data_IF_649471319527
#
_entry.id   IF_649471319527
#
_cell.length_a   1.000
_cell.length_b   1.000
_cell.length_c   1.000
_cell.angle_alpha   90.00
_cell.angle_beta   90.00
_cell.angle_gamma   90.00
#
_symmetry.space_group_name_H-M   'P 1'
#
loop_
_entity.id
_entity.type
_entity.pdbx_description
1 polymer ?
#
# COMPACT_ATOMS: atom_id res chain seq x y z
N UNK A 1 1.48 -4.03 11.15
CA UNK A 1 2.85 -4.69 12.08
C UNK A 1 4.35 -3.89 12.24
N UNK A 2 4.45 -4.15 13.18
CA UNK A 2 6.12 -3.47 13.09
C UNK A 2 7.31 -4.08 11.82
N UNK A 3 7.63 -5.38 11.43
CA UNK A 3 8.23 -5.71 10.96
C UNK A 3 8.28 -6.15 9.88
N UNK A 4 7.11 -7.03 9.52
CA UNK A 4 6.41 -7.06 8.18
C UNK A 4 5.08 -6.38 8.50
N UNK A 5 4.39 -6.80 7.04
CA UNK A 5 3.20 -6.65 6.52
C UNK A 5 2.17 -7.90 6.46
N UNK A 6 1.10 -8.12 6.56
CA UNK A 6 0.08 -8.78 6.10
C UNK A 6 -0.62 -7.84 5.39
N UNK A 7 -1.13 -8.70 3.78
CA UNK A 7 -2.54 -8.40 3.36
C UNK A 7 -2.76 -9.85 2.38
N UNK A 8 -4.24 -9.60 2.33
CA UNK A 8 -4.50 -10.08 1.00
C UNK A 8 -4.15 -9.76 -0.52
N UNK A 9 -4.77 -11.54 -1.21
CA UNK A 9 -4.09 -10.58 -3.05
C UNK A 9 -4.31 -12.23 -3.05
N UNK A 10 -5.10 -11.45 -4.44
CA UNK A 10 -5.90 -12.74 -5.30
C UNK A 10 -4.54 -13.76 -5.80
N UNK A 11 -5.52 -15.09 -5.83
CA UNK A 11 -4.34 -16.14 -6.11
C UNK A 11 -3.99 -15.84 -7.50
N UNK A 12 -2.98 -16.60 -7.91
CA UNK A 12 -2.08 -15.83 -9.44
C UNK A 12 -2.84 -17.13 -10.59
N UNK A 13 -2.96 -18.76 -9.55
CA UNK A 13 -3.88 -19.51 -10.19
C UNK A 13 -4.97 -19.07 -10.93
N UNK A 14 -6.23 -18.81 -9.66
CA UNK A 14 -7.14 -18.63 -9.76
C UNK A 14 -8.11 -17.13 -8.49
N UNK A 15 -8.27 -16.24 -9.69
CA UNK A 15 -8.46 -15.03 -9.20
C UNK A 15 -10.05 -15.02 -7.89
N UNK A 16 -10.92 -16.62 -8.38
CA UNK A 16 -11.90 -16.39 -7.35
C UNK A 16 -11.32 -16.81 -5.58
N UNK A 17 -10.32 -17.04 -5.64
CA UNK A 17 -9.64 -17.28 -4.35
C UNK A 17 -8.40 -16.27 -3.88
N UNK A 18 -8.34 -15.76 -2.84
CA UNK A 18 -7.95 -15.03 -2.09
C UNK A 18 -7.30 -15.57 -1.15
N UNK A 19 -5.60 -14.96 -0.91
CA UNK A 19 -4.61 -15.42 -0.05
C UNK A 19 -3.74 -14.65 1.13
N UNK A 20 -3.75 -14.90 2.22
CA UNK A 20 -2.90 -14.28 2.57
C UNK A 20 -1.16 -14.28 1.75
N UNK A 21 -0.86 -12.58 2.14
CA UNK A 21 0.65 -12.80 1.97
C UNK A 21 1.10 -11.96 3.26
N UNK A 22 2.58 -12.53 3.30
CA UNK A 22 3.10 -11.51 3.98
C UNK A 22 4.24 -10.89 3.49
N UNK A 23 4.44 -9.78 3.82
CA UNK A 23 5.69 -9.04 2.65
C UNK A 23 6.21 -8.47 3.83
N UNK A 24 7.90 -7.64 3.52
CA UNK A 24 8.56 -6.86 3.77
C UNK A 24 7.98 -5.37 4.18
N UNK A 25 8.15 -5.48 5.07
CA UNK A 25 8.00 -3.86 6.12
C UNK A 25 8.36 -3.43 6.67
N UNK A 26 8.37 -2.10 7.71
CA UNK A 26 9.02 -1.89 8.98
C UNK A 26 9.96 -0.61 9.02
N UNK A 27 10.54 -0.39 7.44
CA UNK A 27 11.41 0.81 7.18
C UNK A 27 10.04 2.37 7.55
N UNK A 28 10.76 3.33 7.99
CA UNK A 28 10.58 4.85 7.76
C UNK A 28 11.01 5.38 6.78
N UNK A 29 12.23 4.94 5.74
CA UNK A 29 12.54 5.20 4.74
C UNK A 29 12.64 4.09 3.64
N UNK A 30 12.83 5.07 2.54
CA UNK A 30 13.42 3.85 1.26
C UNK A 30 14.88 2.99 1.38
N UNK A 31 14.80 1.97 1.06
CA UNK A 31 16.21 1.06 1.59
C UNK A 31 17.15 1.68 1.15
N UNK A 32 17.07 2.19 0.07
CA UNK A 32 18.80 3.00 -0.20
C UNK A 32 18.85 4.22 0.64
N UNK A 33 18.21 4.89 0.82
CA UNK A 33 18.48 5.40 2.20
C UNK A 33 19.32 5.24 3.28
N UNK A 34 18.67 3.81 3.59
CA UNK A 34 19.99 3.18 4.77
C UNK A 34 21.15 2.80 4.63
N UNK A 35 21.25 2.35 3.98
CA UNK A 35 22.51 1.62 2.68
C UNK A 35 23.37 2.57 1.78
N UNK A 36 23.24 3.66 1.37
CA UNK A 36 23.98 3.83 0.42
C UNK A 36 24.83 5.43 1.69
N UNK A 37 26.01 5.62 0.68
CA UNK A 37 27.24 6.52 2.04
C UNK A 37 27.16 7.73 0.61
N UNK A 38 26.54 8.08 0.10
CA UNK A 38 26.37 9.29 -0.53
C UNK A 38 25.66 10.51 0.57
N UNK A 39 26.06 11.94 0.43
CA UNK A 39 25.58 12.92 0.94
C UNK A 39 23.88 12.90 1.81
N UNK A 40 23.39 12.79 0.47
CA UNK A 40 21.78 13.17 0.33
C UNK A 40 21.34 12.07 1.41
N UNK A 41 21.78 10.55 1.61
CA UNK A 41 21.43 9.15 2.17
C UNK A 41 21.88 9.20 3.62
N UNK A 42 23.18 10.12 3.77
CA UNK A 42 23.94 10.28 5.71
C UNK A 42 22.62 11.67 5.88
N UNK A 43 22.35 12.47 4.94
CA UNK A 43 21.35 14.20 5.66
C UNK A 43 19.82 13.36 6.09
N UNK A 44 19.27 12.58 5.14
CA UNK A 44 17.82 11.63 5.30
C UNK A 44 18.36 11.10 6.50
N UNK A 45 18.97 10.02 7.26
CA UNK A 45 19.07 9.39 8.18
C UNK A 45 19.48 10.63 9.34
N UNK A 46 19.82 11.74 9.40
CA UNK A 46 19.70 12.49 10.24
C UNK A 46 18.96 13.07 10.76
N UNK A 47 18.00 13.46 9.38
CA UNK A 47 17.11 14.22 8.97
C UNK A 47 15.74 13.30 10.25
N UNK A 48 15.35 11.77 10.00
CA UNK A 48 15.22 10.40 10.40
C UNK A 48 15.21 10.87 11.93
N UNK A 49 16.51 10.90 12.70
CA UNK A 49 16.81 10.87 13.47
C UNK A 49 16.47 11.74 14.70
N UNK A 50 16.33 13.01 14.04
CA UNK A 50 16.12 14.42 15.12
C UNK A 50 15.02 14.51 14.77
N UNK A 51 13.92 13.96 14.18
CA UNK A 51 12.44 13.39 14.08
C UNK A 51 12.09 12.60 15.03
N UNK A 52 12.65 11.74 15.16
CA UNK A 52 12.25 10.61 16.13
C UNK A 52 12.79 11.51 17.62
N UNK A 53 14.07 11.94 17.80
CA UNK A 53 14.02 12.53 19.12
C UNK A 53 13.17 13.79 19.25
N UNK A 54 12.51 14.04 18.54
CA UNK A 54 12.02 15.47 18.18
C UNK A 54 10.20 14.64 19.06
N UNK A 55 9.91 14.21 18.12
CA UNK A 55 8.47 13.55 18.93
C UNK A 55 8.74 12.42 20.33
N UNK A 56 9.91 12.26 20.20
CA UNK A 56 9.68 11.72 22.18
C UNK A 56 9.78 12.61 22.78
N UNK A 57 10.75 13.88 22.99
CA UNK A 57 10.73 14.57 23.74
C UNK A 57 9.65 15.24 23.74
N UNK A 58 8.58 15.39 23.14
CA UNK A 58 7.23 15.78 22.74
C UNK A 58 6.80 15.14 23.88
N UNK A 59 6.49 13.75 23.47
CA UNK A 59 5.76 12.46 24.43
C UNK A 59 5.96 12.61 26.20
N UNK A 60 7.75 13.20 25.88
CA UNK A 60 8.23 12.99 27.06
C UNK A 60 7.76 14.45 28.32
N UNK A 61 7.79 15.55 27.74
CA UNK A 61 6.97 16.80 27.91
C UNK A 61 5.80 16.42 28.45
N UNK A 62 4.65 15.89 27.55
CA UNK A 62 3.24 15.54 27.84
C UNK A 62 2.98 14.95 28.65
N UNK A 63 4.07 13.43 29.24
CA UNK A 63 4.24 12.77 29.98
C UNK A 63 4.72 13.27 31.44
N UNK A 64 4.93 14.29 31.64
CA UNK A 64 5.67 14.92 32.81
C UNK A 64 7.23 14.65 33.40
N UNK A 65 7.63 13.55 32.29
CA UNK A 65 9.02 13.12 32.86
C UNK A 65 10.12 13.90 33.06
N UNK A 66 10.26 14.14 34.25
CA UNK A 66 11.71 14.84 34.48
C UNK A 66 12.67 13.81 35.44
N UNK A 67 13.88 13.30 33.83
CA UNK A 67 14.56 13.60 33.53
C UNK A 67 15.92 14.16 33.18
N UNK A 68 16.82 13.89 34.08
CA UNK A 68 17.85 14.82 33.53
C UNK A 68 18.93 14.24 32.46
N UNK A 69 18.69 13.11 32.33
CA UNK A 69 19.41 12.05 30.99
C UNK A 69 18.22 11.92 29.59
N UNK A 70 17.22 12.57 29.69
CA UNK A 70 16.30 12.63 28.71
C UNK A 70 16.80 13.01 27.47
N UNK A 71 17.61 13.64 27.36
CA UNK A 71 18.28 14.14 25.93
C UNK A 71 19.14 12.66 25.23
N UNK A 72 19.86 12.00 26.38
CA UNK A 72 20.78 11.06 25.94
C UNK A 72 19.70 9.98 25.85
N UNK A 73 18.32 9.52 26.63
CA UNK A 73 17.83 8.24 26.34
C UNK A 73 17.33 8.60 25.06
N UNK A 74 16.25 9.73 24.96
CA UNK A 74 15.55 9.76 23.76
C UNK A 74 16.63 10.00 22.49
N UNK A 75 17.52 10.41 22.31
CA UNK A 75 18.62 10.04 20.97
C UNK A 75 19.24 8.50 21.26
N UNK A 76 19.47 7.52 22.08
CA UNK A 76 19.73 6.15 22.34
C UNK A 76 18.32 5.68 21.50
N UNK A 77 16.98 6.00 21.83
CA UNK A 77 15.80 5.23 21.38
C UNK A 77 15.84 5.43 19.95
N UNK A 78 16.37 6.63 19.51
CA UNK A 78 16.41 6.88 18.13
C UNK A 78 17.45 6.55 17.11
N UNK A 79 18.45 6.22 17.78
CA UNK A 79 19.91 5.50 17.67
C UNK A 79 18.99 4.03 17.21
N UNK A 80 18.99 3.29 18.49
CA UNK A 80 18.70 1.89 18.27
C UNK A 80 17.39 1.85 16.99
N UNK A 81 16.27 2.42 17.02
CA UNK A 81 15.83 2.76 15.93
C UNK A 81 16.20 2.48 14.28
N UNK A 82 17.45 3.41 14.34
CA UNK A 82 17.77 3.62 13.07
C UNK A 82 18.55 2.21 12.84
N UNK A 83 19.39 1.69 13.97
CA UNK A 83 20.33 0.17 13.76
C UNK A 83 19.37 -0.42 13.24
N UNK A 84 18.03 -1.08 13.82
CA UNK A 84 16.94 -1.65 13.68
C UNK A 84 16.50 -1.86 12.31
N UNK A 85 16.19 -0.29 11.88
CA UNK A 85 15.40 -0.47 10.78
C UNK A 85 16.56 -0.37 9.05
N UNK A 86 17.69 0.28 9.71
CA UNK A 86 19.36 -0.14 8.77
C UNK A 86 19.49 -1.70 8.58
N UNK A 87 19.29 -2.77 9.49
CA UNK A 87 19.47 -3.58 9.78
C UNK A 87 18.64 -4.84 8.54
N UNK A 88 17.40 -4.28 8.48
CA UNK A 88 15.95 -4.79 7.44
C UNK A 88 16.19 -4.25 6.61
N UNK A 89 17.16 -3.16 6.43
CA UNK A 89 16.82 -2.44 4.70
C UNK A 89 18.03 -3.77 3.78
N UNK A 90 19.35 -3.36 5.40
CA UNK A 90 20.32 -4.25 4.53
C UNK A 90 19.84 -5.58 3.58
N UNK A 91 19.14 -6.82 4.64
CA UNK A 91 18.55 -7.60 4.17
C UNK A 91 17.58 -7.79 3.35
N UNK A 92 16.91 -6.50 2.98
CA UNK A 92 16.07 -6.55 1.63
C UNK A 92 16.85 -6.03 0.45
N UNK A 93 18.27 -5.27 0.50
CA UNK A 93 19.05 -5.11 -0.37
C UNK A 93 19.94 -6.18 -0.50
N UNK A 94 20.24 -6.91 -0.04
CA UNK A 94 20.99 -8.61 -0.29
C UNK A 94 20.32 -9.45 -1.54
N UNK A 95 18.64 -9.06 -1.32
CA UNK A 95 17.66 -9.94 -1.54
C UNK A 95 16.65 -9.19 -2.38
N UNK A 96 17.25 -8.90 -3.35
CA UNK A 96 16.23 -7.70 -4.24
C UNK A 96 15.13 -8.57 -5.04
N UNK A 97 15.70 -9.84 -5.69
CA UNK A 97 15.38 -10.79 -6.28
C UNK A 97 14.18 -11.65 -6.36
N UNK A 98 13.23 -11.40 -5.54
CA UNK A 98 12.19 -12.48 -4.94
C UNK A 98 11.14 -11.95 -4.76
N UNK A 99 10.56 -10.92 -5.73
CA UNK A 99 9.40 -9.74 -5.52
C UNK A 99 8.57 -10.99 -6.39
N UNK A 100 8.68 -12.54 -6.47
CA UNK A 100 7.81 -13.36 -6.80
C UNK A 100 7.71 -13.96 -5.43
N UNK A 101 6.26 -14.44 -4.83
CA UNK A 101 5.29 -15.16 -3.65
C UNK A 101 6.31 -16.33 -3.88
N UNK A 102 6.61 -17.06 -2.59
CA UNK A 102 6.19 -17.89 -2.29
C UNK A 102 5.17 -18.81 -1.94
N UNK A 103 5.01 -19.89 -2.55
CA UNK A 103 3.34 -20.52 -1.74
C UNK A 103 4.07 -21.26 -0.81
N UNK A 104 3.43 -21.28 0.70
CA UNK A 104 3.99 -21.77 1.70
C UNK A 104 2.83 -22.18 2.80
N UNK A 105 3.43 -22.59 4.01
CA UNK A 105 1.83 -22.71 5.11
C UNK A 105 2.36 -22.22 6.49
N UNK A 106 1.53 -22.19 7.15
CA UNK A 106 1.41 -21.10 8.53
C UNK A 106 2.32 -21.94 9.62
N UNK A 107 2.28 -23.88 9.08
CA UNK A 107 3.18 -24.68 9.86
C UNK A 107 4.39 -24.50 9.17
N UNK A 108 4.72 -24.55 8.12
CA UNK A 108 5.66 -24.39 7.18
C UNK A 108 6.96 -23.32 8.08
N UNK A 109 6.42 -22.21 8.33
CA UNK A 109 7.43 -20.75 8.72
C UNK A 109 7.43 -20.96 9.98
N UNK A 110 6.53 -21.21 10.83
CA UNK A 110 6.51 -21.50 12.02
C UNK A 110 7.65 -22.64 11.89
N UNK A 111 8.17 -23.89 11.70
CA UNK A 111 9.11 -24.73 12.03
C UNK A 111 10.32 -24.07 11.60
N UNK A 112 9.89 -23.35 10.31
CA UNK A 112 11.58 -23.13 9.79
C UNK A 112 11.83 -21.61 10.45
N UNK A 113 10.71 -20.83 11.21
CA UNK A 113 11.65 -19.36 11.70
C UNK A 113 12.02 -19.89 13.55
N UNK A 114 11.77 -20.88 13.94
CA UNK A 114 11.27 -21.25 15.37
C UNK A 114 10.42 -20.23 16.00
N UNK A 115 9.28 -19.85 15.45
CA UNK A 115 8.32 -18.43 15.95
C UNK A 115 6.85 -19.19 15.95
N UNK A 116 5.89 -18.77 16.59
CA UNK A 116 5.03 -19.39 16.16
C UNK A 116 3.94 -18.12 15.68
N UNK A 117 3.80 -18.45 14.37
CA UNK A 117 3.38 -17.24 13.03
C UNK A 117 1.70 -17.56 13.58
N UNK A 118 1.54 -19.44 13.56
CA UNK A 118 -0.05 -19.67 13.50
C UNK A 118 -0.67 -18.58 14.94
N UNK A 119 -0.29 -18.70 16.05
CA UNK A 119 -1.13 -17.76 17.36
C UNK A 119 -0.75 -15.61 16.87
N UNK A 120 0.31 -15.36 15.88
CA UNK A 120 0.41 -14.29 15.34
C UNK A 120 -0.59 -13.78 14.65
N UNK A 121 -1.07 -14.72 14.08
CA UNK A 121 -1.53 -14.55 12.77
C UNK A 121 -3.57 -14.13 13.21
N UNK A 122 -3.22 -15.48 14.17
CA UNK A 122 -4.42 -15.45 14.95
C UNK A 122 -5.27 -14.21 15.67
N UNK A 123 -3.84 -13.77 16.44
CA UNK A 123 -4.09 -12.77 16.75
C UNK A 123 -4.16 -11.22 15.69
N UNK A 124 -3.45 -11.13 15.09
CA UNK A 124 -3.44 -10.53 14.24
C UNK A 124 -5.03 -10.75 13.75
N UNK A 125 -5.52 -11.55 12.93
CA UNK A 125 -7.11 -11.58 12.87
C UNK A 125 -8.13 -11.55 12.77
N UNK A 126 -8.21 -11.29 14.84
CA UNK A 126 -8.90 -11.68 15.48
C UNK A 126 -9.59 -13.01 16.37
N UNK A 127 -8.93 -13.97 15.11
CA UNK A 127 -10.07 -15.12 14.91
C UNK A 127 -9.05 -16.22 15.02
N UNK A 128 -8.62 -17.29 15.38
CA UNK A 128 -7.60 -18.58 15.87
C UNK A 128 -8.46 -19.09 14.55
N UNK A 129 -9.62 -19.47 14.05
CA UNK A 129 -10.22 -20.30 12.65
C UNK A 129 -10.35 -19.66 11.23
N UNK A 130 -10.02 -18.36 11.66
CA UNK A 130 -9.52 -17.51 10.39
C UNK A 130 -9.05 -18.42 9.15
N UNK A 131 -8.02 -18.68 9.28
CA UNK A 131 -7.07 -19.68 9.09
C UNK A 131 -6.59 -21.11 8.99
N UNK A 132 -6.59 -22.31 8.72
CA UNK A 132 -5.80 -22.81 8.59
C UNK A 132 -4.70 -23.55 8.46
N UNK A 133 -3.53 -23.78 9.26
CA UNK A 133 -1.98 -24.04 9.93
C UNK A 133 -1.63 -24.29 8.21
N UNK A 134 -2.22 -25.17 7.79
CA UNK A 134 -2.34 -25.82 6.40
C UNK A 134 -2.74 -25.01 5.01
N UNK A 135 -3.08 -23.94 5.47
CA UNK A 135 -3.59 -23.02 4.22
C UNK A 135 -2.65 -22.44 3.56
N UNK A 136 -2.85 -22.78 2.29
CA UNK A 136 -1.33 -21.76 1.45
C UNK A 136 -1.65 -20.58 1.58
N UNK A 137 -0.67 -20.11 1.72
CA UNK A 137 -0.30 -18.45 2.04
C UNK A 137 1.41 -17.91 1.10
N UNK A 138 1.53 -17.00 0.98
CA UNK A 138 2.21 -16.00 -0.04
C UNK A 138 3.38 -15.42 0.96
N UNK A 139 4.70 -16.03 0.48
CA UNK A 139 5.43 -14.91 1.32
C UNK A 139 6.51 -14.79 0.47
N UNK A 140 6.54 -13.39 0.57
CA UNK A 140 7.74 -12.81 -0.31
C UNK A 140 8.75 -12.21 0.39
N UNK A 141 10.01 -12.72 -0.33
CA UNK A 141 11.24 -12.18 0.01
C UNK A 141 11.66 -13.15 1.40
N UNK A 142 11.66 -14.53 1.14
CA UNK A 142 12.00 -15.28 2.32
C UNK A 142 13.27 -15.50 2.80
N UNK A 143 14.00 -14.52 2.24
CA UNK A 143 15.43 -14.12 2.77
C UNK A 143 15.49 -13.71 3.99
N UNK A 144 14.47 -12.15 3.50
CA UNK A 144 14.27 -11.38 4.68
C UNK A 144 13.50 -11.25 5.88
N UNK A 145 12.62 -12.71 5.59
CA UNK A 145 12.07 -13.33 6.99
C UNK A 145 13.12 -13.94 7.61
N UNK A 146 14.26 -14.68 7.01
CA UNK A 146 15.10 -15.64 8.00
C UNK A 146 15.79 -14.32 8.50
N UNK A 147 16.69 -13.86 7.97
CA UNK A 147 17.18 -12.55 8.67
C UNK A 147 16.62 -11.97 9.63
N UNK A 148 15.26 -11.78 9.82
CA UNK A 148 14.53 -10.56 10.33
C UNK A 148 13.56 -11.34 11.64
N UNK A 149 13.42 -12.55 11.22
CA UNK A 149 13.17 -13.40 12.61
C UNK A 149 14.47 -14.11 13.07
N UNK A 150 15.71 -14.32 12.99
CA UNK A 150 17.08 -14.75 13.15
C UNK A 150 17.41 -13.66 13.96
N UNK A 151 16.82 -12.48 13.79
CA UNK A 151 17.35 -10.93 14.55
C UNK A 151 16.44 -11.14 15.79
N UNK A 152 15.21 -10.93 15.01
CA UNK A 152 14.07 -10.61 16.11
C UNK A 152 14.25 -11.71 17.50
N UNK A 153 14.80 -13.20 17.17
CA UNK A 153 14.72 -14.35 18.29
C UNK A 153 16.18 -14.43 19.03
N UNK A 154 16.87 -13.09 18.47
CA UNK A 154 18.29 -12.84 19.31
C UNK A 154 18.35 -12.55 21.02
N UNK A 155 17.35 -12.99 22.10
CA UNK A 155 16.38 -12.20 22.91
C UNK A 155 17.79 -12.49 24.12
N UNK A 156 19.05 -13.11 23.73
CA UNK A 156 19.76 -13.45 24.92
C UNK A 156 21.21 -12.35 24.60
N UNK A 157 20.97 -11.47 23.98
CA UNK A 157 21.49 -10.16 24.07
C UNK A 157 21.14 -8.88 24.74
N UNK A 158 20.84 -8.27 26.32
CA UNK A 158 20.47 -7.26 26.47
C UNK A 158 20.39 -6.30 25.56
N UNK A 159 21.72 -5.95 24.84
CA UNK A 159 21.55 -4.80 23.96
C UNK A 159 20.67 -4.74 22.94
N UNK A 160 20.51 -5.95 22.12
CA UNK A 160 19.82 -6.65 21.12
C UNK A 160 18.19 -6.29 21.43
N UNK A 161 17.75 -6.78 22.42
CA UNK A 161 16.52 -6.89 23.10
C UNK A 161 15.90 -5.37 23.20
N UNK A 162 16.70 -4.53 24.03
CA UNK A 162 16.08 -2.93 24.17
C UNK A 162 16.20 -2.34 22.85
N UNK A 163 17.21 -2.86 21.68
CA UNK A 163 17.11 -2.06 20.70
C UNK A 163 15.64 -3.20 19.83
N UNK A 164 15.21 -3.87 19.68
CA UNK A 164 13.79 -4.10 19.90
C UNK A 164 12.70 -3.61 19.98
N UNK A 165 13.12 -3.94 21.84
CA UNK A 165 11.36 -3.05 22.35
C UNK A 165 11.20 -1.16 22.04
N UNK A 166 12.79 -0.94 21.63
CA UNK A 166 12.81 0.78 21.21
C UNK A 166 11.81 0.96 19.85
N UNK A 167 12.49 0.09 18.78
CA UNK A 167 12.31 -0.01 17.69
C UNK A 167 10.52 -0.52 18.07
N UNK A 168 10.22 -1.16 18.25
CA UNK A 168 8.36 -1.75 18.38
C UNK A 168 7.49 -1.06 19.19
N UNK A 169 8.25 -0.05 19.95
CA UNK A 169 7.36 1.33 20.44
C UNK A 169 7.75 2.16 20.01
N UNK A 170 8.34 2.58 18.80
CA UNK A 170 8.15 3.65 18.30
C UNK A 170 7.46 3.39 16.86
N UNK A 171 7.48 2.19 16.45
CA UNK A 171 6.43 1.34 15.41
C UNK A 171 5.36 2.04 15.83
N UNK A 172 4.77 1.86 17.25
CA UNK A 172 3.44 1.97 17.57
C UNK A 172 3.15 3.39 17.53
N UNK A 173 4.30 4.25 18.01
CA UNK A 173 4.22 6.22 18.29
C UNK A 173 3.72 6.23 17.18
N UNK A 174 4.72 5.97 15.45
CA UNK A 174 4.76 6.51 14.17
C UNK A 174 3.28 6.12 13.81
N UNK A 175 2.70 5.03 13.92
CA UNK A 175 1.48 4.80 13.42
C UNK A 175 0.34 5.71 13.72
N UNK A 176 0.32 6.24 15.11
CA UNK A 176 -0.46 7.20 15.49
C UNK A 176 -0.01 8.92 15.07
N UNK A 177 1.18 9.19 15.01
CA UNK A 177 1.33 10.36 15.09
C UNK A 177 0.68 11.52 14.21
N UNK A 178 0.29 11.12 12.75
CA UNK A 178 -0.53 11.89 12.23
C UNK A 178 -1.90 12.26 12.90
N UNK A 179 -2.48 11.81 13.40
CA UNK A 179 -3.65 11.37 14.44
C UNK A 179 -3.78 12.37 16.17
N UNK A 180 -2.52 13.03 15.98
CA UNK A 180 -1.80 13.64 17.33
C UNK A 180 -2.29 15.05 17.26
N UNK A 181 -1.70 15.82 18.30
CA UNK A 181 -2.14 17.48 18.28
C UNK A 181 -1.04 17.53 17.18
N UNK A 182 -1.08 19.05 17.03
CA UNK A 182 -0.39 20.16 16.05
C UNK A 182 0.95 20.02 15.80
N UNK A 183 1.51 19.57 17.09
CA UNK A 183 2.85 19.68 17.22
C UNK A 183 3.58 18.67 17.14
N UNK A 184 3.06 17.28 17.19
CA UNK A 184 3.15 16.41 16.10
C UNK A 184 2.77 16.05 14.86
N UNK A 185 2.14 16.59 14.36
CA UNK A 185 2.01 17.14 12.96
C UNK A 185 2.84 17.77 11.95
N UNK A 186 3.32 18.64 13.02
CA UNK A 186 3.92 19.81 12.70
C UNK A 186 5.91 18.98 12.61
N UNK A 187 6.06 18.21 13.31
CA UNK A 187 7.58 17.33 14.10
C UNK A 187 7.28 16.52 12.34
N UNK A 188 6.46 15.96 11.82
CA UNK A 188 6.59 15.13 10.93
C UNK A 188 6.66 15.46 9.48
N UNK A 189 5.46 17.00 9.31
CA UNK A 189 5.42 17.72 8.10
C UNK A 189 7.00 18.52 8.15
N UNK A 190 7.85 18.42 9.32
CA UNK A 190 9.20 19.22 9.03
C UNK A 190 10.07 18.18 8.70
N UNK A 191 9.97 16.88 8.98
CA UNK A 191 10.65 15.41 8.47
C UNK A 191 10.68 15.52 6.88
N UNK A 192 9.20 15.19 6.85
CA UNK A 192 8.90 15.00 5.13
C UNK A 192 9.29 16.06 4.46
N UNK A 193 9.36 17.07 4.74
CA UNK A 193 10.27 18.22 3.93
C UNK A 193 11.57 18.30 3.75
N UNK A 194 11.93 17.76 4.51
CA UNK A 194 14.00 17.54 5.02
C UNK A 194 13.48 16.18 3.95
N UNK A 195 13.26 15.57 4.30
CA UNK A 195 13.27 14.18 3.02
C UNK A 195 13.26 14.42 1.63
N UNK A 196 11.52 14.94 1.46
CA UNK A 196 11.51 15.35 -0.10
C UNK A 196 12.34 16.51 -0.57
N UNK A 197 12.41 17.58 0.25
CA UNK A 197 12.94 18.60 0.14
C UNK A 197 12.28 19.37 -0.93
N UNK A 198 11.39 19.34 -0.75
CA UNK A 198 9.90 20.60 -0.63
C UNK A 198 9.36 20.93 0.73
N UNK A 199 8.49 22.29 0.50
CA UNK A 199 7.95 22.36 1.31
C UNK A 199 6.20 21.78 1.20
N UNK A 200 6.26 20.58 2.37
CA UNK A 200 4.48 20.35 2.14
C UNK A 200 3.24 21.29 3.02
N UNK A 201 2.84 22.09 1.73
CA UNK A 201 1.63 23.24 3.20
C UNK A 201 1.04 22.82 3.10
N UNK A 202 -0.29 22.14 3.91
CA UNK A 202 -0.84 21.80 3.92
C UNK A 202 -1.46 22.92 4.96
N UNK A 203 -3.04 23.22 4.60
CA UNK A 203 -3.95 23.94 5.25
C UNK A 203 -4.70 22.40 6.28
N UNK A 204 -5.12 22.93 7.30
CA UNK A 204 -6.21 22.28 7.96
C UNK A 204 -6.98 21.04 7.20
N UNK A 205 -7.73 21.81 6.31
CA UNK A 205 -9.03 21.19 5.67
C UNK A 205 -8.47 20.28 4.88
N UNK A 206 -7.71 20.65 4.14
CA UNK A 206 -6.82 19.59 2.95
C UNK A 206 -6.26 18.74 3.53
N UNK A 207 -5.49 18.58 4.76
CA UNK A 207 -5.28 17.76 5.97
C UNK A 207 -6.38 16.47 6.12
N UNK A 208 -6.88 17.51 6.55
CA UNK A 208 -8.29 16.44 7.14
C UNK A 208 -9.16 15.38 5.81
N UNK A 209 -9.19 16.33 4.55
CA UNK A 209 -9.74 15.82 3.70
C UNK A 209 -8.68 14.69 2.97
N UNK A 210 -7.45 14.61 3.30
CA UNK A 210 -6.59 13.76 2.43
C UNK A 210 -6.41 12.45 3.69
N UNK A 211 -6.51 12.37 4.75
CA UNK A 211 -6.78 11.37 5.56
C UNK A 211 -8.50 10.87 5.42
N UNK A 212 -8.96 11.66 5.51
CA UNK A 212 -10.96 11.37 5.32
C UNK A 212 -10.54 10.38 3.58
N UNK A 213 -9.73 10.85 2.52
CA UNK A 213 -10.08 10.17 1.12
C UNK A 213 -9.04 8.64 1.37
N UNK A 214 -8.13 8.90 2.44
CA UNK A 214 -7.01 7.78 2.27
C UNK A 214 -7.81 6.44 3.43
N UNK A 215 -8.30 6.83 4.23
CA UNK A 215 -9.42 5.70 5.29
C UNK A 215 -10.50 5.05 4.24
N UNK A 216 -11.45 5.96 4.05
CA UNK A 216 -12.45 5.63 3.39
C UNK A 216 -12.60 6.03 1.73
N UNK A 217 -12.00 5.44 0.98
CA UNK A 217 -12.26 5.92 -0.18
C UNK A 217 -13.38 4.85 -1.41
N UNK A 218 -14.38 4.39 -0.26
CA UNK A 218 -15.23 4.19 -1.09
C UNK A 218 -16.54 4.96 -0.79
N UNK A 219 -16.32 5.43 0.59
CA UNK A 219 -17.47 6.38 0.63
C UNK A 219 -16.90 7.56 0.16
N UNK A 220 -15.73 8.28 -0.45
CA UNK A 220 -15.47 9.33 -1.08
C UNK A 220 -16.14 9.37 -2.39
N UNK A 221 -15.62 7.54 -2.79
CA UNK A 221 -16.26 7.86 -3.89
C UNK A 221 -17.74 7.38 -4.11
N UNK A 222 -18.52 6.94 -3.37
CA UNK A 222 -20.09 7.53 -3.30
C UNK A 222 -20.19 8.96 -2.99
N UNK A 223 -19.47 9.57 -2.70
CA UNK A 223 -19.97 11.29 -2.58
C UNK A 223 -19.51 12.00 -3.89
N UNK A 224 -18.44 11.55 -4.41
CA UNK A 224 -18.47 11.84 -5.75
C UNK A 224 -19.05 11.07 -7.39
N UNK A 225 -20.03 9.88 -6.95
CA UNK A 225 -20.72 9.16 -7.99
C UNK A 225 -22.31 10.66 -7.17
N UNK A 226 -22.54 10.69 -6.61
CA UNK A 226 -23.22 11.25 -6.17
C UNK A 226 -23.65 12.86 -6.72
N UNK A 227 -22.52 13.72 -6.62
CA UNK A 227 -22.40 14.81 -7.41
C UNK A 227 -21.97 14.90 -9.22
N UNK A 228 -21.75 14.24 -10.04
CA UNK A 228 -21.16 13.83 -11.15
C UNK A 228 -22.08 13.89 -11.90
N UNK A 229 -23.05 14.80 -12.95
CA UNK A 229 -23.74 14.39 -14.45
C UNK A 229 -23.00 14.00 -15.01
N UNK A 230 -21.51 14.08 -15.40
CA UNK A 230 -21.22 13.80 -16.41
C UNK A 230 -20.30 12.36 -16.69
N UNK A 231 -20.27 11.46 -15.85
CA UNK A 231 -19.90 10.31 -15.83
C UNK A 231 -20.16 9.00 -16.97
N UNK A 232 -21.05 9.18 -17.07
CA UNK A 232 -21.57 8.12 -18.37
C UNK A 232 -20.84 8.77 -19.76
N UNK A 233 -21.40 10.25 -20.23
CA UNK A 233 -20.65 10.11 -21.72
C UNK A 233 -19.05 10.01 -21.34
N UNK A 234 -18.36 10.31 -20.75
CA UNK A 234 -16.96 10.76 -20.23
C UNK A 234 -16.69 8.85 -20.17
N UNK A 235 -17.22 8.41 -19.86
CA UNK A 235 -16.93 6.72 -19.60
C UNK A 235 -16.91 6.33 -21.29
N UNK A 236 -18.05 6.49 -21.56
CA UNK A 236 -17.77 5.99 -22.96
C UNK A 236 -16.99 6.52 -23.79
N UNK A 237 -16.22 7.72 -23.49
CA UNK A 237 -15.32 8.33 -24.31
C UNK A 237 -14.15 6.88 -23.80
N UNK A 238 -13.72 7.36 -23.03
CA UNK A 238 -12.48 6.77 -22.15
C UNK A 238 -12.89 5.11 -23.01
N UNK A 239 -14.01 4.16 -23.10
CA UNK A 239 -13.87 2.98 -23.51
C UNK A 239 -14.02 3.40 -25.04
N UNK A 240 -14.26 3.88 -25.55
CA UNK A 240 -14.29 3.94 -26.89
C UNK A 240 -12.49 4.65 -27.94
N UNK A 241 -11.58 5.02 -26.68
CA UNK A 241 -10.23 5.44 -26.99
C UNK A 241 -9.53 3.75 -26.61
N UNK A 242 -10.28 3.45 -25.47
CA UNK A 242 -9.10 2.22 -24.89
C UNK A 242 -9.22 0.68 -26.03
N UNK A 243 -10.93 0.82 -26.96
CA UNK A 243 -10.75 -0.13 -27.49
C UNK A 243 -9.71 0.29 -28.97
N UNK A 244 -10.06 1.37 -29.75
CA UNK A 244 -9.42 1.75 -30.19
C UNK A 244 -8.21 1.51 -30.15
N UNK A 245 -7.44 2.00 -28.89
CA UNK A 245 -6.26 1.79 -28.80
C UNK A 245 -5.62 0.04 -29.24
N UNK A 246 -6.70 -0.38 -28.33
CA UNK A 246 -6.24 -1.48 -28.27
C UNK A 246 -6.22 -2.94 -29.49
N UNK A 247 -6.98 -1.99 -30.84
CA UNK A 247 -7.49 -2.52 -31.94
C UNK A 247 -6.14 -2.20 -32.80
N UNK A 248 -5.71 -1.18 -32.94
CA UNK A 248 -4.33 -0.43 -33.07
C UNK A 248 -3.25 -0.97 -33.05
N UNK A 249 -3.59 -1.53 -31.25
CA UNK A 249 -1.87 -2.38 -31.40
C UNK A 249 -1.75 -3.76 -31.70
N UNK A 250 -2.86 -4.20 -31.57
CA UNK A 250 -3.13 -5.76 -32.07
C UNK A 250 -2.58 -5.44 -33.59
N UNK A 251 -3.05 -4.16 -34.35
CA UNK A 251 -2.66 -4.10 -36.02
C UNK A 251 -0.85 -4.24 -36.16
N UNK A 252 -0.16 -3.14 -35.00
CA UNK A 252 0.89 -3.08 -34.99
C UNK A 252 1.84 -4.62 -34.81
N UNK A 253 1.19 -5.24 -33.59
CA UNK A 253 1.83 -6.41 -33.26
C UNK A 253 2.08 -7.54 -34.35
N UNK A 254 0.64 -7.46 -35.62
CA UNK A 254 0.44 -8.38 -36.58
C UNK A 254 1.85 -7.85 -37.87
N UNK A 255 1.46 -6.44 -37.74
CA UNK A 255 2.35 -5.83 -39.27
C UNK A 255 3.71 -5.03 -39.04
N UNK A 256 3.63 -4.61 -37.76
CA UNK A 256 4.79 -3.81 -37.70
C UNK A 256 5.63 -4.00 -36.79
N UNK A 257 5.63 -5.24 -35.95
CA UNK A 257 6.39 -5.67 -34.52
C UNK A 257 7.71 -6.76 -34.99
N UNK A 258 8.32 -5.92 -35.78
CA UNK A 258 9.64 -6.32 -36.51
C UNK A 258 10.58 -7.33 -34.95
N UNK A 259 10.60 -7.23 -33.96
CA UNK A 259 11.15 -7.84 -33.03
C UNK A 259 10.30 -8.64 -32.28
N UNK A 260 9.44 -9.03 -32.55
CA UNK A 260 8.70 -10.37 -32.50
C UNK A 260 8.78 -11.15 -33.41
N UNK A 261 9.53 -12.44 -33.41
CA UNK A 261 10.21 -12.78 -34.52
C UNK A 261 8.84 -13.86 -34.84
N UNK A 262 8.69 -14.80 -33.75
CA UNK A 262 7.69 -16.20 -34.14
C UNK A 262 6.09 -15.21 -34.01
N UNK A 263 5.51 -16.19 -35.15
CA UNK A 263 4.10 -15.60 -35.35
C UNK A 263 2.95 -16.45 -34.02
N UNK A 264 3.82 -17.63 -33.12
CA UNK A 264 3.08 -17.94 -32.03
C UNK A 264 3.46 -16.82 -30.89
N UNK A 265 4.38 -16.30 -30.62
CA UNK A 265 4.24 -15.11 -29.27
C UNK A 265 3.34 -14.15 -30.21
N UNK A 266 3.21 -13.77 -31.57
CA UNK A 266 2.78 -12.64 -31.57
C UNK A 266 0.96 -13.12 -31.52
N UNK A 267 0.59 -14.22 -31.85
CA UNK A 267 -0.36 -14.80 -31.49
C UNK A 267 -1.03 -14.87 -30.06
N UNK A 268 0.22 -15.31 -29.15
CA UNK A 268 -0.03 -15.06 -27.58
C UNK A 268 -0.56 -13.64 -27.18
N UNK A 269 0.78 -12.94 -27.85
CA UNK A 269 -0.09 -11.41 -27.39
C UNK A 269 -1.11 -10.73 -27.94
N UNK A 270 -1.32 -11.30 -28.80
CA UNK A 270 -2.58 -10.98 -29.10
C UNK A 270 -3.99 -11.01 -28.58
N UNK A 271 -3.91 -12.68 -28.18
CA UNK A 271 -5.08 -13.34 -27.20
C UNK A 271 -5.27 -12.63 -25.46
N UNK A 272 -3.87 -11.91 -25.31
CA UNK A 272 -3.79 -11.23 -24.23
C UNK A 272 -4.53 -9.96 -24.34
N UNK A 273 -4.07 -9.30 -25.40
CA UNK A 273 -4.76 -8.06 -25.47
C UNK A 273 -6.02 -7.69 -25.38
N UNK A 274 -6.84 -9.29 -26.26
CA UNK A 274 -7.88 -9.45 -26.92
C UNK A 274 -8.98 -9.40 -25.34
N UNK A 275 -8.35 -10.26 -24.64
CA UNK A 275 -8.41 -10.64 -23.56
C UNK A 275 -8.47 -9.04 -22.42
N UNK A 276 -7.87 -8.13 -22.45
CA UNK A 276 -7.37 -6.91 -21.93
C UNK A 276 -8.63 -6.48 -21.40
N UNK A 277 -9.32 -5.83 -20.98
CA UNK A 277 -10.26 -5.06 -20.10
C UNK A 277 -10.15 -3.51 -19.69
N UNK A 278 -11.09 -2.85 -19.68
CA UNK A 278 -11.03 -1.80 -18.92
C UNK A 278 -11.69 -1.80 -17.76
N UNK A 279 -12.10 -1.22 -17.11
CA UNK A 279 -13.11 -1.26 -15.60
C UNK A 279 -12.92 0.48 -15.41
N UNK A 280 -13.93 1.30 -15.22
CA UNK A 280 -13.94 2.43 -15.59
C UNK A 280 -14.61 3.40 -14.49
N UNK A 281 -14.34 4.15 -14.00
CA UNK A 281 -14.75 4.49 -12.66
C UNK A 281 -15.41 4.27 -10.92
N UNK A 282 -16.60 3.20 -10.73
CA UNK A 282 -16.25 3.18 -9.25
C UNK A 282 -17.27 1.50 -8.88
N UNK A 283 -17.35 1.23 -7.67
CA UNK A 283 -17.28 0.01 -7.43
C UNK A 283 -18.81 -0.27 -7.36
N UNK A 284 -18.99 -1.40 -7.35
CA UNK A 284 -20.71 -1.74 -6.68
C UNK A 284 -20.84 -1.22 -5.48
N UNK A 285 -19.68 -1.47 -4.26
CA UNK A 285 -20.41 -1.30 -3.14
C UNK A 285 -20.48 0.48 -3.26
N UNK A 286 -19.69 1.57 -3.83
CA UNK A 286 -19.86 2.96 -3.87
C UNK A 286 -21.24 3.15 -4.44
N UNK A 287 -21.70 2.36 -5.30
CA UNK A 287 -22.65 3.14 -5.68
C UNK A 287 -23.88 2.51 -5.03
N UNK A 288 -24.10 1.40 -4.31
CA UNK A 288 -25.16 1.31 -3.61
C UNK A 288 -25.06 1.92 -1.82
N UNK A 289 -25.96 2.50 -1.46
CA UNK A 289 -26.35 2.69 -0.02
C UNK A 289 -26.12 1.53 0.95
N UNK A 290 -26.95 0.19 0.68
CA UNK A 290 -27.06 -0.85 0.94
C UNK A 290 -25.52 -1.48 1.49
N UNK A 291 -25.17 -2.01 0.40
CA UNK A 291 -23.89 -2.06 0.32
C UNK A 291 -22.96 -1.26 0.80
N UNK A 292 -22.84 0.00 1.06
CA UNK A 292 -22.13 0.75 1.28
C UNK A 292 -22.15 0.65 3.08
N UNK A 293 -23.33 1.04 3.44
CA UNK A 293 -23.63 0.62 4.99
C UNK A 293 -23.62 -0.63 5.33
N UNK A 294 -23.51 -1.74 4.79
CA UNK A 294 -22.95 -3.19 5.23
C UNK A 294 -21.49 -3.57 5.19
N UNK A 295 -20.82 -2.33 4.39
CA UNK A 295 -19.09 -2.23 3.97
C UNK A 295 -18.66 -1.83 5.42
N UNK A 296 -19.43 -0.61 6.04
CA UNK A 296 -19.10 0.12 6.69
C UNK A 296 -19.73 -0.19 8.30
N UNK A 297 -20.40 -1.28 8.53
CA UNK A 297 -21.41 -1.54 9.86
C UNK A 297 -20.35 -1.57 10.91
N UNK A 298 -19.29 -1.71 11.02
CA UNK A 298 -18.61 -2.05 12.19
C UNK A 298 -17.78 -0.83 12.86
N UNK A 299 -17.65 0.21 12.07
CA UNK A 299 -16.87 1.20 12.17
C UNK A 299 -17.58 2.41 12.45
N UNK A 300 -17.81 3.16 13.40
CA UNK A 300 -18.22 4.46 14.05
C UNK A 300 -17.35 5.15 14.31
N UNK A 301 -17.99 6.71 14.12
CA UNK A 301 -17.34 8.03 14.11
C UNK A 301 -17.82 8.67 15.45
N UNK A 302 -16.58 8.66 16.58
CA UNK A 302 -16.88 9.88 17.51
C UNK A 302 -16.37 11.10 16.86
N UNK A 303 -17.48 12.16 16.88
CA UNK A 303 -17.16 13.73 16.71
C UNK A 303 -16.52 14.27 17.71
N UNK A 304 -16.36 13.92 18.80
CA UNK A 304 -15.66 14.32 20.04
C UNK A 304 -14.06 14.18 20.04
N UNK A 305 -13.04 12.93 19.47
CA UNK A 305 -11.89 12.43 19.66
C UNK A 305 -11.77 11.73 18.36
N UNK A 306 -10.99 12.48 17.66
CA UNK A 306 -10.00 11.61 16.56
C UNK A 306 -8.85 10.98 16.76
N UNK A 307 -8.18 10.95 18.17
CA UNK A 307 -7.79 10.42 18.18
C UNK A 307 -8.50 8.28 18.40
N UNK A 308 -9.63 8.49 18.53
CA UNK A 308 -9.89 7.25 19.26
C UNK A 308 -10.65 6.62 17.69
N UNK A 309 -11.20 7.62 16.53
CA UNK A 309 -11.46 7.48 15.20
C UNK A 309 -10.49 6.45 14.58
N UNK A 310 -8.97 7.03 14.72
CA UNK A 310 -7.99 6.33 14.34
C UNK A 310 -7.65 4.78 14.81
N UNK A 311 -8.03 4.91 16.07
CA UNK A 311 -7.75 3.76 16.63
C UNK A 311 -9.09 2.56 16.44
N UNK A 312 -10.21 3.40 15.89
CA UNK A 312 -11.79 2.58 15.63
C UNK A 312 -11.28 1.98 13.93
N UNK A 313 -10.55 2.85 12.95
CA UNK A 313 -9.98 2.95 12.03
C UNK A 313 -9.06 1.27 11.97
N UNK A 314 -8.40 1.76 12.30
CA UNK A 314 -7.15 0.24 12.27
C UNK A 314 -7.89 -1.03 13.26
N UNK A 315 -8.90 -0.83 13.90
CA UNK A 315 -9.70 -2.32 14.25
C UNK A 315 -10.53 -2.73 13.02
N UNK A 316 -11.24 -1.10 12.57
CA UNK A 316 -12.34 -1.66 11.28
C UNK A 316 -11.11 -2.46 10.30
N UNK A 317 -9.93 -2.01 10.17
CA UNK A 317 -9.03 -2.67 9.05
C UNK A 317 -8.52 -3.45 9.10
N UNK A 318 -8.52 -4.31 10.80
CA UNK A 318 -7.67 -5.60 11.30
C UNK A 318 -9.97 -6.15 10.50
N UNK A 319 -10.38 -6.21 11.33
CA UNK A 319 -11.48 -6.61 10.87
C UNK A 319 -11.85 -7.30 9.34
N UNK A 320 -11.57 -5.99 8.32
CA UNK A 320 -12.23 -6.01 6.83
C UNK A 320 -10.91 -6.97 6.47
N UNK A 321 -9.37 -6.89 7.31
CA UNK A 321 -8.63 -7.91 6.57
C UNK A 321 -9.31 -9.57 6.95
N UNK A 322 -9.62 -9.70 8.12
CA UNK A 322 -9.91 -10.91 8.32
C UNK A 322 -11.27 -11.20 7.57
N UNK A 323 -12.26 -10.56 7.41
CA UNK A 323 -12.78 -10.69 6.59
C UNK A 323 -13.05 -11.08 4.82
N UNK A 324 -12.09 -10.27 4.85
CA UNK A 324 -11.70 -10.43 3.16
C UNK A 324 -11.08 -12.09 2.99
N UNK A 325 -10.52 -12.50 3.83
CA UNK A 325 -10.35 -14.23 3.92
C UNK A 325 -11.51 -14.91 3.85
N UNK A 326 -12.24 -15.21 4.90
CA UNK A 326 -13.68 -15.81 5.30
C UNK A 326 -14.58 -15.28 3.75
N UNK A 327 -14.62 -13.92 3.42
CA UNK A 327 -15.12 -13.67 2.31
C UNK A 327 -15.02 -13.55 1.42
N UNK A 328 -14.07 -13.76 0.38
CA UNK A 328 -13.33 -14.10 -0.91
C UNK A 328 -13.76 -12.58 -1.68
N UNK A 329 -14.99 -13.09 -1.97
CA UNK A 329 -16.20 -12.41 -2.78
C UNK A 329 -16.84 -11.30 -1.93
N UNK A 330 -16.34 -10.71 -0.77
CA UNK A 330 -16.61 -9.02 -0.34
C UNK A 330 -16.07 -8.38 -1.10
N UNK A 331 -15.24 -8.45 -1.56
CA UNK A 331 -14.65 -7.14 -2.44
C UNK A 331 -14.00 -7.63 -3.79
N UNK A 332 -14.62 -7.16 -5.04
CA UNK A 332 -14.25 -7.43 -6.58
C UNK A 332 -12.99 -7.06 -6.78
N UNK A 333 -12.81 -7.54 -7.90
CA UNK A 333 -11.07 -7.02 -8.22
C UNK A 333 -11.29 -5.57 -7.78
N UNK A 334 -12.22 -4.28 -8.57
CA UNK A 334 -12.59 -3.03 -8.43
C UNK A 334 -12.50 -2.57 -6.70
N UNK A 335 -13.36 -2.98 -5.76
CA UNK A 335 -13.16 -2.84 -4.73
C UNK A 335 -11.23 -3.10 -4.07
N UNK A 336 -11.24 -4.10 -4.82
CA UNK A 336 -9.80 -4.75 -4.30
C UNK A 336 -8.76 -3.43 -4.85
N UNK A 337 -8.89 -2.78 -5.88
CA UNK A 337 -8.54 -1.69 -6.38
C UNK A 337 -8.06 -0.69 -5.50
N UNK A 338 -9.78 -0.07 -5.79
CA UNK A 338 -9.97 1.17 -4.67
C UNK A 338 -9.38 1.34 -3.21
N UNK A 339 -9.64 0.50 -2.58
CA UNK A 339 -9.16 -0.35 -1.12
C UNK A 339 -7.90 -0.32 -1.12
N UNK A 340 -6.62 -0.56 -2.03
CA UNK A 340 -5.28 -0.59 -1.93
C UNK A 340 -4.63 0.07 -2.77
N UNK A 341 -4.45 0.66 -3.67
CA UNK A 341 -4.35 1.73 -4.64
C UNK A 341 -4.50 3.10 -3.81
N UNK A 342 -3.51 3.86 -4.37
CA UNK A 342 -3.99 5.70 -4.39
C UNK A 342 -3.60 6.25 -5.46
N UNK A 343 -3.45 5.47 -7.12
CA UNK A 343 -3.40 5.28 -8.73
C UNK A 343 -4.99 5.97 -8.80
N UNK A 344 -4.63 6.76 -9.64
CA UNK A 344 -6.07 6.96 -10.86
C UNK A 344 -5.78 6.41 -11.15
N UNK A 345 -5.03 5.58 -12.27
CA UNK A 345 -5.22 4.33 -13.01
C UNK A 345 -3.98 3.79 -12.86
N UNK A 346 -4.36 2.51 -13.19
CA UNK A 346 -3.21 1.40 -13.10
C UNK A 346 -3.59 -0.24 -13.83
N UNK A 347 -2.69 -1.06 -14.77
CA UNK A 347 -2.84 -1.90 -14.96
C UNK A 347 -2.87 -2.99 -13.42
N UNK A 348 -3.34 -3.97 -13.67
CA UNK A 348 -3.42 -4.91 -12.57
C UNK A 348 -2.97 -5.93 -13.88
N UNK A 349 -2.01 -7.04 -13.74
CA UNK A 349 -1.59 -8.16 -14.62
C UNK A 349 -2.12 -9.72 -13.93
N UNK A 350 -2.44 -9.44 -12.89
CA UNK A 350 -3.43 -10.62 -12.34
C UNK A 350 -4.95 -10.99 -13.30
N UNK A 351 -5.75 -9.57 -13.00
CA UNK A 351 -6.81 -9.73 -13.73
C UNK A 351 -6.78 -9.10 -15.57
N UNK A 352 -5.43 -9.25 -16.21
CA UNK A 352 -5.76 -8.51 -17.66
C UNK A 352 -6.60 -7.20 -17.18
N UNK A 353 -6.43 -6.67 -16.23
CA UNK A 353 -7.56 -5.42 -16.46
C UNK A 353 -7.04 -4.15 -16.38
N UNK A 354 -7.05 -2.83 -16.63
CA UNK A 354 -6.80 -1.74 -16.03
C UNK A 354 -8.22 -1.09 -15.70
N UNK A 355 -7.78 -0.58 -14.48
CA UNK A 355 -8.74 0.27 -13.55
C UNK A 355 -8.11 1.99 -13.63
N UNK A 356 -9.58 2.34 -14.18
CA UNK A 356 -9.48 4.05 -14.07
C UNK A 356 -10.62 4.45 -13.29
N UNK A 357 -10.95 5.29 -11.85
CA UNK A 357 -11.47 5.78 -10.77
C UNK A 357 -12.03 6.70 -11.05
N UNK A 358 -13.28 7.20 -10.52
CA UNK A 358 -14.02 8.52 -10.78
C UNK A 358 -12.85 10.01 -11.02
N UNK A 359 -11.81 9.91 -9.77
CA UNK A 359 -11.54 10.79 -10.00
C UNK A 359 -10.38 11.08 -11.41
N UNK A 360 -10.11 10.03 -11.83
CA UNK A 360 -9.26 10.43 -12.96
C UNK A 360 -10.02 10.49 -14.31
N UNK A 361 -11.32 10.73 -14.27
CA UNK A 361 -11.99 11.23 -15.33
C UNK A 361 -12.84 12.22 -15.88
N UNK A 362 -11.53 12.83 -15.19
CA UNK A 362 -11.83 14.50 -14.95
C UNK A 362 -10.95 15.38 -16.11
N UNK A 363 -11.22 16.39 -16.11
CA UNK A 363 -10.27 17.73 -16.87
C UNK A 363 -8.99 17.73 -15.83
N UNK A 364 -7.84 17.93 -16.22
CA UNK A 364 -7.62 18.31 -17.51
C UNK A 364 -7.27 16.40 -18.46
N UNK A 365 -7.35 15.88 -18.12
CA UNK A 365 -7.41 14.57 -18.46
C UNK A 365 -8.10 14.06 -19.87
N UNK A 366 -9.51 14.33 -19.30
CA UNK A 366 -10.64 13.74 -20.73
C UNK A 366 -11.69 14.89 -20.65
N UNK A 367 -12.47 14.86 -21.52
CA UNK A 367 -13.86 15.51 -21.47
C UNK A 367 -14.37 15.08 -22.60
N UNK A 368 -15.86 14.37 -22.80
CA UNK A 368 -16.51 13.88 -23.71
C UNK A 368 -17.13 14.79 -24.68
N UNK A 369 -16.76 16.25 -24.47
CA UNK A 369 -17.39 17.34 -25.24
C UNK A 369 -16.04 18.15 -26.19
N UNK A 370 -14.97 17.57 -25.40
CA UNK A 370 -13.51 17.85 -26.66
C UNK A 370 -13.28 17.32 -27.94
N UNK A 371 -13.03 17.98 -29.12
CA UNK A 371 -12.31 17.12 -29.85
C UNK A 371 -11.81 15.68 -29.78
N UNK A 372 -11.61 14.64 -30.25
CA UNK A 372 -11.38 13.88 -30.60
C UNK A 372 -10.12 13.38 -30.38
N UNK A 373 -8.61 14.17 -30.59
CA UNK A 373 -7.26 14.51 -30.90
C UNK A 373 -6.92 14.89 -29.62
N UNK A 374 -7.82 16.07 -29.37
CA UNK A 374 -7.17 16.42 -27.61
C UNK A 374 -7.57 15.12 -26.62
N UNK A 375 -8.55 14.54 -26.33
CA UNK A 375 -9.06 13.21 -25.87
C UNK A 375 -7.89 12.37 -26.08
N UNK A 376 -7.23 11.70 -27.28
CA UNK A 376 -6.34 10.84 -27.78
C UNK A 376 -5.23 11.14 -26.94
N UNK A 377 -4.63 12.84 -27.63
CA UNK A 377 -3.25 13.42 -26.90
C UNK A 377 -3.26 13.32 -25.16
N UNK A 378 -4.29 13.34 -24.72
CA UNK A 378 -4.22 13.46 -23.06
C UNK A 378 -4.29 11.99 -22.52
N UNK A 379 -5.73 11.73 -22.19
CA UNK A 379 -6.16 10.23 -21.59
C UNK A 379 -5.75 9.28 -22.31
N UNK A 380 -5.40 9.30 -23.72
CA UNK A 380 -5.19 8.32 -24.88
C UNK A 380 -3.82 7.76 -24.52
N UNK A 381 -2.49 8.76 -24.44
CA UNK A 381 -1.39 8.37 -23.92
C UNK A 381 -1.04 7.97 -22.76
N UNK A 382 -1.62 7.96 -21.58
CA UNK A 382 -1.81 7.54 -20.44
C UNK A 382 -2.52 5.82 -20.56
N UNK A 383 -3.64 5.65 -21.74
CA UNK A 383 -4.47 4.56 -21.38
C UNK A 383 -3.33 3.44 -22.50
N UNK A 384 -2.86 4.32 -23.41
CA UNK A 384 -1.70 3.13 -24.22
C UNK A 384 0.00 3.11 -23.56
N UNK A 385 0.44 3.50 -22.67
CA UNK A 385 1.39 3.28 -21.71
C UNK A 385 0.71 2.09 -20.87
N UNK A 386 -0.54 2.08 -20.54
CA UNK A 386 -0.86 0.75 -19.44
C UNK A 386 -0.71 -0.63 -20.22
N UNK A 387 -1.23 -0.11 -21.52
CA UNK A 387 -1.66 -1.25 -22.50
C UNK A 387 -0.40 -1.62 -23.27
N UNK A 388 0.60 -1.24 -23.25
CA UNK A 388 1.94 -1.95 -23.49
C UNK A 388 2.41 -2.51 -22.30
N UNK A 389 2.52 -1.53 -20.87
CA UNK A 389 3.14 -2.55 -19.62
C UNK A 389 1.84 -3.69 -19.53
N UNK A 390 0.90 -4.48 -20.56
CA UNK A 390 0.03 -5.33 -20.13
C UNK A 390 0.90 -6.05 -21.08
N UNK A 391 1.82 -6.42 -22.56
CA UNK A 391 2.59 -7.13 -23.08
C UNK A 391 4.29 -6.89 -22.54
N UNK A 392 4.67 -6.36 -21.83
CA UNK A 392 5.86 -6.09 -20.98
C UNK A 392 5.79 -7.37 -19.90
N UNK A 393 7.07 -7.29 -19.79
CA UNK A 393 7.30 -8.33 -18.37
C UNK A 393 7.01 -7.10 -17.41
N UNK A 394 7.18 -7.76 -16.10
CA UNK A 394 6.77 -7.29 -14.71
C UNK A 394 8.21 -6.05 -14.41
N UNK A 395 7.86 -4.72 -14.41
CA UNK A 395 9.25 -4.00 -14.20
C UNK A 395 9.89 -4.00 -12.94
#
# INVERSE_FOLDING_TARGET
MAVFGIRTRFDENDTSIKRLELFPSGLSMEVNDYVATDAISISRRTNLQIYIVKVLSLLAEEAGINDQNLNLRVFTIANDVLDVEKFLAESLQRNPTSNVPRTTTLQDISAQFSFNFSQLIAHELGDENVISILTPIYLLNTMYFTDAFEYLTNDNDPVFARKIHNYLRWRLVSTYIEDLSYNYVHAHRLYLNAYYGYALHTTNEAYCTREVVRRFPLAIQRLYIMNSTRYSNTATTIQTIFDSLKNGFKEYINQNAKWIVDDDTKNIAREKIDKLTVAIGYTAIASDDTLLDNYYQNFTVNDNSHLENAIYYHRFHRWSLSNSIRNPNMLDHWDYFETRTSRLFEYIPIFNRLFIITSGMNEPLVNSEWPWPVNIGSIGVLLAQKLFASIDGPE
#
